data_IF_164032459012
#
_entry.id   IF_164032459012
#
_cell.length_a   1.000
_cell.length_b   1.000
_cell.length_c   1.000
_cell.angle_alpha   90.00
_cell.angle_beta   90.00
_cell.angle_gamma   90.00
#
_symmetry.space_group_name_H-M   'P 1'
#
loop_
_entity.id
_entity.type
_entity.pdbx_description
1 polymer ?
#
# COMPACT_ATOMS: atom_id res chain seq x y z
N UNK A 1 -9.26 -17.76 29.58
CA UNK A 1 -8.62 -17.47 27.92
C UNK A 1 -7.39 -18.16 27.87
N UNK A 2 -7.82 -18.92 26.61
CA UNK A 2 -6.56 -19.90 26.37
C UNK A 2 -6.33 -18.84 24.96
N UNK A 3 -4.59 -18.18 25.00
CA UNK A 3 -4.10 -17.47 24.11
C UNK A 3 -3.90 -18.39 23.08
N UNK A 4 -4.63 -17.88 21.88
CA UNK A 4 -4.37 -18.63 20.46
C UNK A 4 -3.29 -18.54 19.89
N UNK A 5 -2.46 -19.65 20.17
CA UNK A 5 -1.16 -20.10 19.75
C UNK A 5 -0.36 -19.64 18.51
N UNK A 6 0.13 -18.50 18.17
CA UNK A 6 0.73 -17.78 17.30
C UNK A 6 0.98 -18.80 15.74
N UNK A 7 0.24 -18.12 14.81
CA UNK A 7 0.71 -19.77 13.94
C UNK A 7 2.13 -19.27 13.25
N UNK A 8 2.83 -20.06 13.04
CA UNK A 8 4.21 -19.53 12.56
C UNK A 8 3.94 -19.27 11.13
N UNK A 9 2.85 -20.00 10.67
CA UNK A 9 3.16 -19.15 8.86
C UNK A 9 2.25 -18.11 8.71
N UNK A 10 2.76 -17.46 9.86
CA UNK A 10 1.61 -16.09 9.66
C UNK A 10 2.52 -14.97 10.58
N UNK A 11 3.55 -15.41 10.77
CA UNK A 11 4.71 -14.50 11.34
C UNK A 11 4.47 -12.83 10.81
N UNK A 12 5.05 -13.19 9.40
CA UNK A 12 5.04 -11.83 8.38
C UNK A 12 4.00 -10.88 8.46
N UNK A 13 2.85 -11.86 8.11
CA UNK A 13 1.22 -11.83 7.44
C UNK A 13 1.21 -10.24 9.46
N UNK A 14 1.54 -11.19 10.59
CA UNK A 14 0.84 -10.55 11.86
C UNK A 14 1.65 -9.32 12.23
N UNK A 15 2.72 -9.12 11.60
CA UNK A 15 3.61 -8.01 11.66
C UNK A 15 3.09 -6.80 10.93
N UNK A 16 2.46 -7.23 9.25
CA UNK A 16 2.38 -5.96 8.16
C UNK A 16 0.69 -5.88 8.37
N UNK A 17 -0.35 -6.77 9.06
CA UNK A 17 -1.42 -6.64 8.76
C UNK A 17 -1.96 -5.18 8.92
N UNK A 18 -1.78 -4.60 10.33
CA UNK A 18 -2.12 -3.33 10.38
C UNK A 18 -1.72 -1.89 10.30
N UNK A 19 -2.73 -1.00 9.60
CA UNK A 19 -2.21 -0.24 8.91
C UNK A 19 -2.21 0.98 9.84
N UNK A 20 -1.62 2.06 9.77
CA UNK A 20 -1.73 3.38 10.41
C UNK A 20 -2.54 4.13 9.78
N UNK A 21 -3.57 4.81 10.31
CA UNK A 21 -4.98 5.56 9.78
C UNK A 21 -4.53 6.91 8.95
N UNK A 22 -3.45 7.21 10.16
CA UNK A 22 -2.73 8.50 9.28
C UNK A 22 -2.28 8.77 8.04
N UNK A 23 -1.80 7.28 7.42
CA UNK A 23 -1.21 7.34 6.07
C UNK A 23 -2.41 6.28 4.96
N UNK A 24 -3.55 6.58 5.31
CA UNK A 24 -4.98 6.47 4.85
C UNK A 24 -5.70 6.95 3.91
N UNK A 25 -6.55 7.59 2.79
CA UNK A 25 -7.40 8.36 2.65
C UNK A 25 -8.55 7.99 1.80
N UNK A 26 -9.65 8.28 2.27
CA UNK A 26 -11.07 7.93 1.41
C UNK A 26 -11.20 8.46 0.18
N UNK A 27 -11.58 8.02 -0.66
CA UNK A 27 -11.49 8.56 -2.05
C UNK A 27 -12.39 7.82 -2.65
N UNK A 28 -13.06 9.06 -3.36
CA UNK A 28 -14.52 8.26 -3.99
C UNK A 28 -14.33 7.64 -5.61
N UNK A 29 -14.02 6.37 -6.17
CA UNK A 29 -13.79 6.39 -7.53
C UNK A 29 -15.35 5.94 -8.29
N UNK A 30 -16.43 7.12 -8.18
CA UNK A 30 -17.64 7.10 -8.89
C UNK A 30 -18.42 5.83 -8.84
N UNK A 31 -17.83 4.86 -8.58
CA UNK A 31 -18.20 3.18 -8.02
C UNK A 31 -18.67 3.34 -6.55
N UNK A 32 -18.20 3.93 -5.63
CA UNK A 32 -18.22 4.29 -4.58
C UNK A 32 -16.81 4.78 -3.69
N UNK A 33 -16.82 4.97 -2.77
CA UNK A 33 -15.85 5.55 -1.68
C UNK A 33 -14.51 3.60 -0.88
N UNK A 34 -13.50 4.14 -1.79
CA UNK A 34 -12.67 2.90 -1.35
C UNK A 34 -11.64 3.82 -0.37
N UNK A 35 -10.98 3.57 0.60
CA UNK A 35 -9.45 3.51 1.55
C UNK A 35 -8.63 3.69 0.55
N UNK A 36 -7.47 4.46 0.14
CA UNK A 36 -6.67 3.92 0.14
C UNK A 36 -5.29 4.51 1.08
N UNK A 37 -3.83 3.79 1.01
CA UNK A 37 -2.73 3.83 1.41
C UNK A 37 -1.72 4.51 0.78
N UNK A 38 -0.91 5.39 1.79
CA UNK A 38 0.04 5.73 1.25
C UNK A 38 1.46 4.86 0.83
N UNK A 39 1.71 4.95 -0.05
CA UNK A 39 2.64 4.33 -0.84
C UNK A 39 4.23 4.24 -0.42
N UNK A 40 4.29 5.64 -0.12
CA UNK A 40 5.71 5.84 1.03
C UNK A 40 5.49 5.15 2.48
N UNK A 41 4.36 5.09 2.85
CA UNK A 41 4.50 4.62 4.38
C UNK A 41 4.23 2.73 4.20
N UNK A 42 4.37 2.46 2.86
CA UNK A 42 4.29 1.03 2.72
C UNK A 42 5.48 0.71 2.67
N UNK A 43 6.40 1.44 1.85
CA UNK A 43 8.02 1.21 1.57
C UNK A 43 8.40 1.58 2.86
N UNK A 44 8.25 2.39 3.64
CA UNK A 44 8.74 2.55 5.30
C UNK A 44 8.52 1.48 5.76
N UNK A 45 7.36 1.13 5.95
CA UNK A 45 6.64 -0.65 6.70
C UNK A 45 7.59 -1.97 6.08
N UNK A 46 7.77 -1.80 4.83
CA UNK A 46 8.58 -3.20 4.62
C UNK A 46 10.46 -3.01 4.73
N UNK A 47 10.67 -1.91 4.51
CA UNK A 47 12.02 -1.73 5.15
C UNK A 47 12.04 -1.52 7.26
N UNK A 48 11.03 -1.34 7.33
CA UNK A 48 11.01 -1.49 9.08
C UNK A 48 11.83 -3.00 9.13
N UNK A 49 10.60 -4.04 8.43
CA UNK A 49 10.34 -5.12 9.18
C UNK A 49 11.48 -6.04 8.24
N UNK A 50 12.00 -5.73 7.38
CA UNK A 50 12.80 -6.86 5.94
C UNK A 50 14.04 -6.03 6.26
N UNK A 51 14.44 -4.77 6.64
CA UNK A 51 16.12 -4.16 6.35
C UNK A 51 15.55 -3.21 4.75
N UNK A 52 16.87 -2.06 4.52
CA UNK A 52 17.05 -1.33 3.74
C UNK A 52 16.67 -2.00 2.70
N UNK A 53 15.89 -1.25 1.67
CA UNK A 53 15.88 -1.63 0.01
C UNK A 53 16.95 -2.02 -0.53
N UNK A 54 17.31 -3.18 -0.73
CA UNK A 54 18.19 -3.47 -1.85
C UNK A 54 19.01 -4.37 -0.79
N UNK A 55 18.81 -4.47 0.72
CA UNK A 55 19.79 -5.12 1.53
C UNK A 55 18.88 -6.00 2.19
N UNK A 56 17.66 -6.17 2.55
CA UNK A 56 16.48 -6.94 3.45
C UNK A 56 14.88 -7.10 2.15
N UNK A 57 14.73 -6.24 1.25
CA UNK A 57 13.92 -6.60 0.23
C UNK A 57 14.23 -5.71 -0.91
N UNK A 58 13.57 -6.14 -1.97
CA UNK A 58 13.83 -5.18 -3.02
C UNK A 58 12.20 -5.69 -4.24
N UNK A 59 12.59 -4.71 -5.34
CA UNK A 59 11.48 -5.69 -5.79
C UNK A 59 12.75 -5.42 -7.73
N UNK A 60 11.46 -5.95 -8.77
CA UNK A 60 11.55 -5.86 -10.07
C UNK A 60 10.44 -5.92 -10.89
N UNK A 61 10.48 -4.55 -11.71
CA UNK A 61 9.27 -4.47 -12.23
C UNK A 61 9.40 -4.86 -13.64
N UNK A 62 8.92 -5.39 -14.65
CA UNK A 62 8.60 -5.12 -16.01
C UNK A 62 7.17 -4.50 -16.77
N UNK A 63 7.41 -3.51 -17.62
CA UNK A 63 6.52 -2.70 -18.47
C UNK A 63 6.00 -3.90 -19.75
N UNK A 64 4.58 -3.99 -19.63
CA UNK A 64 4.11 -4.31 -21.02
C UNK A 64 3.30 -3.42 -21.55
N UNK A 65 3.32 -3.12 -22.83
CA UNK A 65 2.58 -2.10 -23.74
C UNK A 65 1.59 -2.75 -24.59
N UNK A 66 0.63 -2.16 -24.71
CA UNK A 66 -0.72 -2.51 -26.11
C UNK A 66 -0.43 -0.72 -26.93
N UNK A 67 -1.30 -0.77 -27.18
CA UNK A 67 -1.65 -0.01 -28.30
C UNK A 67 -2.59 0.95 -26.82
N UNK A 68 -3.48 0.65 -26.41
CA UNK A 68 -4.04 1.15 -25.05
C UNK A 68 -4.33 1.26 -23.52
N UNK A 69 -2.84 0.37 -23.39
CA UNK A 69 -3.19 -0.49 -21.95
C UNK A 69 -1.49 0.01 -21.94
N UNK A 70 -1.09 0.06 -20.56
CA UNK A 70 0.27 -0.55 -19.53
C UNK A 70 -0.07 -1.51 -18.82
N UNK A 71 0.55 -2.14 -18.60
CA UNK A 71 0.45 -3.22 -17.44
C UNK A 71 2.02 -3.34 -16.91
N UNK A 72 2.28 -2.92 -15.60
CA UNK A 72 3.22 -3.45 -14.83
C UNK A 72 3.30 -4.54 -13.95
N UNK A 73 4.16 -5.46 -14.07
CA UNK A 73 4.48 -6.87 -13.33
C UNK A 73 5.48 -6.78 -12.53
N UNK A 74 5.19 -6.74 -11.22
CA UNK A 74 5.93 -6.18 -9.94
C UNK A 74 6.58 -8.08 -9.26
N UNK A 75 7.67 -7.97 -9.23
CA UNK A 75 7.85 -9.59 -8.37
C UNK A 75 8.34 -8.73 -7.18
N UNK A 76 8.40 -9.34 -5.85
CA UNK A 76 8.87 -9.18 -4.51
C UNK A 76 10.35 -10.01 -4.32
N UNK A 77 11.25 -9.44 -3.74
CA UNK A 77 12.31 -10.40 -2.82
C UNK A 77 12.68 -9.68 -1.89
N UNK A 78 12.89 -10.63 -0.44
CA UNK A 78 12.99 -10.09 0.73
C UNK A 78 13.58 -11.38 1.60
N UNK A 79 14.39 -11.03 3.04
CA UNK A 79 14.95 -11.62 3.24
C UNK A 79 14.53 -12.04 4.72
N UNK A 80 14.71 -13.48 5.42
CA UNK A 80 14.14 -13.40 6.46
C UNK A 80 15.23 -13.39 7.80
N UNK A 81 15.30 -13.77 8.91
CA UNK A 81 15.93 -13.83 10.29
C UNK A 81 17.55 -14.95 9.77
N UNK A 82 17.31 -15.64 8.28
CA UNK A 82 18.39 -17.13 8.26
C UNK A 82 19.10 -16.45 6.95
N UNK A 83 18.77 -14.97 6.74
CA UNK A 83 19.41 -14.25 5.07
C UNK A 83 19.32 -14.77 4.05
N UNK A 84 18.03 -16.17 4.28
CA UNK A 84 17.32 -16.91 2.80
C UNK A 84 16.70 -15.58 2.05
N UNK A 85 16.92 -15.53 0.81
CA UNK A 85 16.04 -14.99 -0.17
C UNK A 85 15.05 -15.43 -0.74
N UNK A 86 14.06 -15.01 -0.21
CA UNK A 86 12.47 -15.37 -0.90
C UNK A 86 11.98 -14.27 -2.02
N UNK A 87 11.10 -14.78 -2.60
CA UNK A 87 10.90 -14.47 -4.07
C UNK A 87 8.80 -14.95 -4.30
N UNK A 88 7.88 -13.89 -4.67
CA UNK A 88 6.94 -14.09 -5.45
C UNK A 88 6.56 -13.40 -6.73
N UNK A 89 5.66 -13.37 -7.30
CA UNK A 89 5.34 -12.89 -8.32
C UNK A 89 5.50 -13.33 -9.44
N UNK A 90 5.14 -13.12 -10.69
CA UNK A 90 4.99 -11.54 -11.09
C UNK A 90 3.22 -10.84 -10.04
N UNK A 91 2.95 -10.20 -9.99
CA UNK A 91 1.59 -9.47 -9.59
C UNK A 91 1.64 -8.00 -10.50
N UNK A 92 0.23 -8.53 -11.37
CA UNK A 92 0.21 -7.19 -12.59
C UNK A 92 -0.96 -6.28 -11.91
N UNK A 93 -0.54 -5.33 -12.53
CA UNK A 93 -1.75 -3.99 -12.34
C UNK A 93 -1.61 -3.51 -13.93
N UNK A 94 -2.61 -2.95 -14.39
CA UNK A 94 -2.94 -2.10 -15.82
C UNK A 94 -3.74 -0.64 -15.98
N UNK A 95 -3.21 0.27 -16.64
CA UNK A 95 -3.44 1.67 -16.52
C UNK A 95 -3.88 1.30 -18.06
N UNK A 96 -4.93 2.65 -18.72
CA UNK A 96 -4.94 2.92 -19.65
C UNK A 96 -4.18 4.13 -19.93
N UNK A 97 -3.54 4.10 -21.38
CA UNK A 97 -2.58 4.83 -21.77
C UNK A 97 -3.44 6.16 -22.51
N UNK A 98 -4.49 6.71 -22.63
CA UNK A 98 -5.29 7.20 -22.86
C UNK A 98 -6.19 8.21 -22.13
N UNK A 99 -5.96 9.32 -21.89
CA UNK A 99 -7.29 10.17 -20.91
C UNK A 99 -8.66 9.74 -21.64
N UNK A 100 -9.93 10.48 -21.36
CA UNK A 100 -11.33 10.01 -22.00
C UNK A 100 -11.35 11.59 -22.62
N UNK A 101 -10.02 12.62 -22.65
CA UNK A 101 -10.15 13.78 -23.28
C UNK A 101 -9.70 13.24 -24.87
N UNK A 102 -9.26 12.39 -25.17
CA UNK A 102 -7.89 11.77 -25.84
C UNK A 102 -6.55 12.13 -25.86
N UNK A 103 -6.30 12.56 -25.38
CA UNK A 103 -4.84 13.02 -24.46
C UNK A 103 -3.75 11.76 -24.17
N UNK A 104 -2.65 11.97 -24.09
CA UNK A 104 -2.10 10.69 -23.43
C UNK A 104 -1.65 11.06 -22.24
N UNK A 105 -1.91 9.78 -21.37
CA UNK A 105 -1.70 10.08 -19.79
C UNK A 105 -0.13 9.36 -19.95
N UNK A 106 1.02 10.37 -19.41
CA UNK A 106 2.23 9.93 -19.29
C UNK A 106 2.20 9.65 -17.90
N UNK A 107 1.43 9.42 -17.08
CA UNK A 107 1.83 9.14 -15.77
C UNK A 107 1.26 7.74 -15.39
N UNK A 108 0.48 7.37 -16.37
CA UNK A 108 0.23 5.63 -16.90
C UNK A 108 0.74 4.83 -16.21
N UNK A 109 2.06 4.48 -16.14
CA UNK A 109 3.26 3.77 -15.89
C UNK A 109 3.54 3.55 -14.63
N UNK A 110 3.37 5.07 -14.09
CA UNK A 110 3.65 5.14 -13.05
C UNK A 110 2.47 4.56 -11.78
N UNK A 111 1.13 5.05 -12.69
CA UNK A 111 0.28 4.70 -11.70
C UNK A 111 0.07 3.45 -11.79
N UNK A 112 0.23 2.40 -13.05
CA UNK A 112 0.45 1.13 -13.10
C UNK A 112 1.29 0.03 -12.12
N UNK A 113 2.33 1.09 -11.81
CA UNK A 113 3.56 0.53 -11.09
C UNK A 113 3.08 0.79 -9.50
N UNK A 114 2.48 1.52 -9.14
CA UNK A 114 2.33 2.05 -7.76
C UNK A 114 1.28 1.17 -7.43
N UNK A 115 0.48 0.35 -8.06
CA UNK A 115 -0.96 -0.59 -7.92
C UNK A 115 -0.50 -1.85 -7.93
N UNK A 116 0.53 -1.77 -8.61
CA UNK A 116 1.08 -3.79 -9.00
C UNK A 116 2.08 -3.70 -7.50
N UNK A 117 2.41 -2.81 -6.89
CA UNK A 117 3.37 -3.04 -5.91
C UNK A 117 2.84 -3.02 -4.79
N UNK A 118 1.76 -2.16 -4.45
CA UNK A 118 0.97 -1.94 -3.26
C UNK A 118 0.00 -3.16 -3.50
N UNK A 119 -1.13 -3.94 -4.28
CA UNK A 119 -0.98 -5.17 -4.82
C UNK A 119 0.21 -6.31 -4.34
N UNK A 120 0.92 -6.65 -4.70
CA UNK A 120 2.29 -7.54 -4.53
C UNK A 120 2.32 -7.37 -2.48
N UNK A 121 2.68 -6.26 -2.32
CA UNK A 121 2.70 -6.00 -0.68
C UNK A 121 1.81 -6.55 0.04
N UNK A 122 0.37 -6.33 -0.14
CA UNK A 122 -0.82 -7.10 -0.06
C UNK A 122 -0.59 -8.32 0.44
N UNK A 123 0.17 -9.10 -0.62
CA UNK A 123 0.28 -10.71 -0.78
C UNK A 123 1.27 -11.14 0.67
N UNK A 124 2.11 -10.31 0.69
CA UNK A 124 2.96 -10.72 2.04
C UNK A 124 1.92 -10.15 3.55
N UNK A 125 0.93 -9.55 3.19
CA UNK A 125 0.30 -9.49 4.44
C UNK A 125 0.45 -7.54 4.53
N UNK A 126 0.52 -7.06 3.84
CA UNK A 126 1.00 -5.35 4.17
C UNK A 126 -0.23 -4.66 4.21
N UNK A 127 -0.93 -3.87 4.98
CA UNK A 127 -2.12 -3.51 5.22
C UNK A 127 -3.48 -4.32 4.73
N UNK A 128 -3.21 -5.57 5.25
CA UNK A 128 -4.07 -6.81 4.87
C UNK A 128 -5.71 -5.94 5.72
N UNK A 129 -5.58 -5.11 6.63
CA UNK A 129 -7.55 -5.01 7.20
C UNK A 129 -7.29 -4.15 6.25
N UNK A 130 -6.71 -2.83 5.48
CA UNK A 130 -7.38 -2.03 4.75
C UNK A 130 -8.37 -3.18 3.29
N UNK A 131 -7.07 -4.36 2.98
CA UNK A 131 -7.98 -4.52 1.80
C UNK A 131 -8.92 -6.13 1.98
N UNK A 132 -9.13 -6.09 3.28
CA UNK A 132 -10.11 -7.12 3.69
C UNK A 132 -11.75 -6.15 4.31
N UNK A 133 -11.33 -4.90 4.32
CA UNK A 133 -12.57 -4.28 4.05
C UNK A 133 -12.98 -3.47 5.86
N UNK A 134 -11.71 -3.40 6.15
CA UNK A 134 -11.87 -3.57 7.68
C UNK A 134 -12.05 -2.07 8.40
N UNK A 135 -11.48 -0.81 7.38
CA UNK A 135 -11.51 0.26 7.24
C UNK A 135 -13.04 1.27 7.06
N UNK A 136 -13.25 0.33 6.51
CA UNK A 136 -15.17 0.52 6.23
C UNK A 136 -15.94 0.71 7.86
N UNK A 137 -15.11 0.28 8.43
CA UNK A 137 -15.79 -0.04 10.05
C UNK A 137 -14.70 1.33 10.75
N UNK A 138 -15.33 1.88 11.61
CA UNK A 138 -14.75 3.17 12.75
C UNK A 138 -14.63 2.65 13.68
N UNK A 139 -15.24 1.84 14.33
CA UNK A 139 -14.78 0.79 15.33
C UNK A 139 -13.14 0.30 15.45
N UNK A 140 -13.51 -0.02 14.37
CA UNK A 140 -12.09 -1.07 13.85
C UNK A 140 -11.09 0.12 13.89
N UNK A 141 -11.16 1.48 13.21
CA UNK A 141 -10.08 2.38 13.17
C UNK A 141 -9.72 3.12 14.31
N UNK A 142 -10.90 3.22 15.15
CA UNK A 142 -10.46 3.83 16.69
C UNK A 142 -10.00 2.73 17.07
N UNK A 143 -9.83 1.23 17.92
CA UNK A 143 -8.93 0.56 17.95
C UNK A 143 -7.63 0.48 17.48
N UNK A 144 -7.52 0.45 16.31
CA UNK A 144 -6.44 0.69 15.49
C UNK A 144 -5.01 2.08 16.27
N UNK A 145 -6.35 2.89 15.89
CA UNK A 145 -5.42 4.71 16.99
C UNK A 145 -5.45 4.38 18.59
N UNK A 146 -6.01 3.19 18.95
CA UNK A 146 -5.30 3.18 20.68
C UNK A 146 -4.73 1.80 20.41
N UNK A 147 -4.91 1.33 19.91
CA UNK A 147 -3.14 -0.11 19.71
C UNK A 147 -1.66 0.68 19.24
N UNK A 148 -1.78 1.62 18.34
CA UNK A 148 -0.88 2.69 18.17
C UNK A 148 -0.55 3.48 18.90
N UNK A 149 -1.16 3.66 19.67
CA UNK A 149 -1.16 4.99 21.12
C UNK A 149 -1.25 6.01 20.23
N UNK A 150 -1.92 6.31 19.35
CA UNK A 150 -2.38 7.68 18.67
C UNK A 150 -3.64 8.58 19.24
N UNK A 151 -2.98 9.59 19.97
CA UNK A 151 -4.35 10.57 21.07
C UNK A 151 -4.79 11.26 19.60
N UNK A 152 -6.30 10.84 20.08
CA UNK A 152 -7.11 12.43 19.17
C UNK A 152 -6.40 13.51 18.97
N UNK A 153 -5.89 13.85 19.13
CA UNK A 153 -4.66 15.22 19.27
C UNK A 153 -4.66 15.65 17.78
N UNK A 154 -4.93 15.61 16.77
CA UNK A 154 -4.10 16.04 15.76
C UNK A 154 -5.47 16.49 14.30
N UNK A 155 -6.53 17.38 14.54
CA UNK A 155 -6.89 18.10 13.39
C UNK A 155 -5.47 18.59 12.76
N UNK A 156 -5.92 17.97 11.82
CA UNK A 156 -4.59 18.35 10.73
C UNK A 156 -5.02 20.03 10.27
N UNK A 157 -4.22 20.56 10.46
CA UNK A 157 -4.13 21.95 10.25
C UNK A 157 -4.52 22.22 8.76
N UNK A 158 -5.38 22.49 8.33
CA UNK A 158 -6.16 22.91 7.38
C UNK A 158 -4.99 23.82 6.45
N UNK A 159 -4.02 23.75 5.77
CA UNK A 159 -3.56 24.86 5.34
C UNK A 159 -4.17 25.69 4.53
N UNK A 160 -4.55 26.52 4.64
CA UNK A 160 -5.40 27.64 3.46
C UNK A 160 -4.29 28.14 2.79
N UNK A 161 -4.52 27.74 1.74
CA UNK A 161 -3.78 28.82 0.47
C UNK A 161 -3.93 30.00 0.40
N UNK A 162 -2.51 30.25 0.45
CA UNK A 162 -2.37 32.00 0.34
C UNK A 162 -2.84 32.51 -0.92
N UNK A 163 -3.64 33.54 -0.24
CA UNK A 163 -4.20 34.13 -1.27
C UNK A 163 -2.87 35.14 -1.85
N UNK A 164 -2.14 35.06 -2.82
CA UNK A 164 -1.42 35.57 -3.56
C UNK A 164 -2.55 37.15 -3.96
N UNK A 165 -2.15 38.41 -3.26
CA UNK A 165 -2.77 39.57 -3.28
C UNK A 165 -1.96 40.23 -4.75
N UNK A 166 -2.71 40.59 -5.59
CA UNK A 166 -3.25 41.30 -6.56
C UNK A 166 -2.04 42.59 -6.84
#
# INVERSE_FOLDING_TARGET
MTKEKANPNKYIWDQLKQTDPRFTKRVNKGFGEITTIDPMWQIGKMTETFGPIGKGWSYDVEYKYTELLVFAEVKIVWTDKDDVWYKFGPISSVQKLWRKTGALDDEAPKKAFTDALTKAFSHLGLSADVFLGLFDNSKYIEKVKQDLGISNVAKIREVKPNKVGS
#
